data_IF_054215140194
#
_entry.id   IF_054215140194
#
_cell.length_a   1.000
_cell.length_b   1.000
_cell.length_c   1.000
_cell.angle_alpha   90.00
_cell.angle_beta   90.00
_cell.angle_gamma   90.00
#
_symmetry.space_group_name_H-M   'P 1'
#
loop_
_entity.id
_entity.type
_entity.pdbx_description
1 polymer ?
#
# COMPACT_ATOMS: atom_id res chain seq x y z
N UNK A 1 26.12 6.55 -7.09
CA UNK A 1 24.85 6.54 -6.81
C UNK A 1 24.29 5.82 -7.55
N UNK A 2 23.54 4.42 -7.09
CA UNK A 2 22.90 2.89 -8.01
C UNK A 2 21.26 4.12 -7.82
N UNK A 3 20.90 4.14 -8.85
CA UNK A 3 19.17 3.92 -8.86
C UNK A 3 18.40 3.43 -8.31
N UNK A 4 17.58 3.72 -7.48
CA UNK A 4 16.27 3.21 -7.23
C UNK A 4 14.68 3.48 -7.72
N UNK A 5 14.19 2.06 -7.83
CA UNK A 5 12.71 2.39 -7.89
C UNK A 5 11.99 2.93 -6.48
N UNK A 6 11.52 4.17 -6.89
CA UNK A 6 10.10 3.91 -5.14
C UNK A 6 8.95 4.62 -5.96
N UNK A 7 7.83 4.01 -5.55
CA UNK A 7 6.50 4.19 -5.73
C UNK A 7 6.08 4.04 -4.23
N UNK A 8 5.22 5.00 -4.09
CA UNK A 8 4.84 5.39 -2.67
C UNK A 8 3.49 5.22 -2.39
N UNK A 9 2.42 4.80 -3.67
CA UNK A 9 1.53 5.67 -4.00
C UNK A 9 0.66 4.61 -4.77
N UNK A 10 0.32 3.54 -4.42
CA UNK A 10 0.29 2.03 -5.20
C UNK A 10 -1.44 1.65 -4.83
N UNK A 11 -2.67 1.57 -5.30
CA UNK A 11 -3.70 1.02 -5.31
C UNK A 11 -3.45 -0.43 -5.49
N UNK A 12 -4.45 -0.94 -4.56
CA UNK A 12 -4.18 -2.51 -5.18
C UNK A 12 -6.01 -2.50 -5.07
N UNK A 13 -6.71 -1.69 -4.53
CA UNK A 13 -8.12 -2.26 -4.92
C UNK A 13 -8.74 -1.09 -5.99
N UNK A 14 -9.49 -1.78 -6.55
CA UNK A 14 -10.04 -0.71 -7.20
C UNK A 14 -10.53 0.70 -7.46
N UNK A 15 -11.53 0.53 -5.65
CA UNK A 15 -11.69 1.51 -5.50
C UNK A 15 -12.26 0.92 -3.70
N UNK A 16 -12.56 2.63 -3.22
CA UNK A 16 -12.93 2.54 -1.91
C UNK A 16 -13.43 1.20 -0.83
N UNK A 17 -14.59 0.93 -1.79
CA UNK A 17 -16.04 0.07 -1.52
C UNK A 17 -15.96 -0.94 -2.26
N UNK A 18 -14.73 -1.25 -3.28
CA UNK A 18 -14.35 -2.30 -3.83
C UNK A 18 -13.23 -3.21 -3.38
N UNK A 19 -13.57 -4.13 -2.61
CA UNK A 19 -12.02 -4.98 -2.02
C UNK A 19 -12.13 -6.27 -2.57
N UNK A 20 -12.92 -6.90 -3.54
CA UNK A 20 -13.31 -8.47 -3.72
C UNK A 20 -12.52 -8.98 -5.03
N UNK A 21 -11.66 -7.98 -5.18
CA UNK A 21 -10.51 -8.06 -6.76
C UNK A 21 -9.41 -8.27 -5.91
N UNK A 22 -8.46 -9.86 -6.17
CA UNK A 22 -7.27 -10.22 -6.06
C UNK A 22 -6.27 -9.45 -6.95
N UNK A 23 -5.06 -8.73 -6.04
CA UNK A 23 -4.21 -7.99 -6.71
C UNK A 23 -2.94 -8.50 -7.24
N UNK A 24 -2.36 -8.72 -8.85
CA UNK A 24 -2.05 -9.50 -8.87
C UNK A 24 -0.19 -8.86 -8.94
N UNK A 25 0.20 -9.27 -7.64
CA UNK A 25 1.63 -9.55 -7.14
C UNK A 25 2.98 -9.19 -8.37
N UNK A 26 2.12 -10.58 -8.66
CA UNK A 26 3.69 -11.05 -9.49
C UNK A 26 3.89 -10.01 -10.72
N UNK A 27 2.47 -9.67 -11.44
CA UNK A 27 2.55 -9.19 -12.81
C UNK A 27 3.33 -7.57 -12.09
N UNK A 28 2.54 -6.73 -11.04
CA UNK A 28 3.69 -5.66 -10.69
C UNK A 28 4.76 -6.02 -10.56
N UNK A 29 5.16 -7.02 -9.74
CA UNK A 29 7.10 -7.54 -9.87
C UNK A 29 7.19 -7.16 -11.27
N UNK A 30 6.99 -7.91 -11.56
CA UNK A 30 7.53 -8.60 -13.00
C UNK A 30 7.57 -6.75 -13.62
N UNK A 31 6.60 -5.92 -13.86
CA UNK A 31 6.89 -4.83 -14.88
C UNK A 31 7.69 -3.84 -13.96
N UNK A 32 7.70 -3.76 -12.78
CA UNK A 32 8.75 -2.94 -12.23
C UNK A 32 9.95 -3.47 -12.36
N UNK A 33 10.65 -4.94 -12.55
CA UNK A 33 12.16 -5.36 -13.06
C UNK A 33 12.46 -5.42 -14.63
N UNK A 34 11.03 -4.84 -15.43
CA UNK A 34 11.01 -5.02 -16.48
C UNK A 34 11.39 -3.15 -16.89
N UNK A 35 11.35 -2.15 -16.15
CA UNK A 35 11.86 -0.85 -16.01
C UNK A 35 13.19 -0.83 -15.41
N UNK A 36 13.18 -1.54 -13.99
CA UNK A 36 14.64 -1.33 -13.21
C UNK A 36 15.65 -2.01 -13.26
N UNK A 37 15.27 -3.33 -13.89
CA UNK A 37 16.25 -4.99 -13.74
C UNK A 37 16.53 -5.22 -12.55
N UNK A 38 17.64 -5.31 -12.28
CA UNK A 38 18.20 -5.63 -10.86
C UNK A 38 18.52 -4.59 -9.97
N UNK A 39 17.96 -3.42 -10.01
CA UNK A 39 18.34 -1.97 -8.93
C UNK A 39 17.27 -2.71 -7.92
N UNK A 40 17.60 -2.31 -6.69
CA UNK A 40 16.44 -1.91 -5.24
C UNK A 40 15.41 -1.08 -5.84
N UNK A 41 14.08 -1.63 -5.21
CA UNK A 41 13.31 -0.99 -5.14
C UNK A 41 12.18 -1.08 -4.00
N UNK A 42 11.40 -0.04 -3.92
CA UNK A 42 10.86 0.11 -2.42
C UNK A 42 9.13 0.70 -2.46
N UNK A 43 8.34 -0.04 -2.67
CA UNK A 43 6.89 0.28 -2.47
C UNK A 43 6.19 0.62 -1.49
N UNK A 44 4.94 0.84 -1.36
CA UNK A 44 3.47 0.49 -0.67
C UNK A 44 2.58 1.13 -1.56
N UNK A 45 1.74 0.03 -0.63
CA UNK A 45 0.13 -0.23 -1.20
C UNK A 45 -0.14 0.93 -0.28
N UNK A 46 -0.99 1.77 -1.24
CA UNK A 46 -1.88 2.87 -0.01
C UNK A 46 -3.12 2.82 -0.84
N UNK A 47 -3.61 2.03 -0.28
CA UNK A 47 -5.40 1.92 -0.78
C UNK A 47 -5.86 2.90 0.70
N UNK A 48 -7.28 3.15 0.14
CA UNK A 48 -8.27 4.00 0.47
C UNK A 48 -8.31 3.25 1.94
N UNK A 49 -8.06 3.82 3.06
CA UNK A 49 -8.56 3.53 4.60
C UNK A 49 -8.49 2.37 4.45
N UNK A 50 -7.10 1.18 4.43
CA UNK A 50 -7.45 0.41 4.72
C UNK A 50 -6.08 -0.52 4.50
N UNK A 51 -5.49 -1.53 4.97
CA UNK A 51 -4.47 -2.13 4.51
C UNK A 51 -4.30 -3.30 4.10
N UNK A 52 -4.10 -3.78 2.66
CA UNK A 52 -4.62 -4.89 2.00
C UNK A 52 -3.46 -6.04 2.22
N UNK A 53 -3.78 -6.83 3.49
CA UNK A 53 -3.04 -7.87 4.06
C UNK A 53 -2.26 -8.42 2.92
N UNK A 54 -3.51 -9.01 1.68
CA UNK A 54 -2.71 -10.15 1.24
C UNK A 54 -1.68 -9.48 0.43
N UNK A 55 -1.80 -8.41 -0.47
CA UNK A 55 -0.98 -7.71 -1.21
C UNK A 55 0.40 -7.34 -0.35
N UNK A 56 0.56 -6.64 0.58
CA UNK A 56 1.35 -6.90 1.10
C UNK A 56 2.61 -8.11 1.83
N UNK A 57 1.56 -9.50 2.22
CA UNK A 57 2.16 -10.48 2.36
C UNK A 57 2.80 -11.39 1.13
N UNK A 58 1.80 -11.19 0.37
CA UNK A 58 2.12 -11.86 -1.60
C UNK A 58 3.63 -11.38 -1.62
N UNK A 59 3.83 -9.78 -1.89
CA UNK A 59 5.16 -9.05 -1.86
C UNK A 59 6.15 -9.22 -1.00
N UNK A 60 5.37 -9.48 0.07
CA UNK A 60 7.18 -9.84 1.33
C UNK A 60 7.64 -10.85 0.83
N UNK A 61 6.62 -12.13 0.50
CA UNK A 61 7.18 -13.47 -0.15
C UNK A 61 8.38 -13.29 -1.12
N UNK A 62 7.95 -12.85 -1.91
CA UNK A 62 8.86 -12.82 -3.15
C UNK A 62 10.03 -11.63 -2.99
N UNK A 63 10.52 -10.90 -1.74
CA UNK A 63 11.56 -10.26 -1.38
C UNK A 63 11.56 -8.76 -1.76
N UNK A 64 9.80 -8.40 -2.22
CA UNK A 64 9.98 -6.78 -2.17
C UNK A 64 10.49 -6.40 -0.94
N UNK A 65 10.50 -5.16 -0.94
CA UNK A 65 10.84 -4.07 0.08
C UNK A 65 9.57 -2.95 0.07
N UNK A 66 9.00 -3.16 1.66
CA UNK A 66 7.64 -2.61 1.23
C UNK A 66 7.45 -1.82 2.45
N UNK A 67 7.05 -0.54 2.62
CA UNK A 67 6.68 -0.09 3.64
C UNK A 67 5.37 0.28 3.55
N UNK A 68 4.63 0.11 4.91
CA UNK A 68 3.43 0.31 5.15
C UNK A 68 2.72 1.87 5.25
N UNK A 69 1.62 1.68 4.32
CA UNK A 69 0.98 3.31 3.80
C UNK A 69 -1.08 2.65 4.11
N UNK A 70 -1.13 3.74 3.87
CA UNK A 70 -2.41 3.97 3.32
C UNK A 70 -2.86 5.36 3.36
N UNK A 71 -4.04 5.63 2.74
CA UNK A 71 -4.28 6.80 2.15
C UNK A 71 -5.62 7.13 2.27
N UNK A 72 -5.18 8.13 3.22
CA UNK A 72 -6.62 8.46 4.37
C UNK A 72 -7.92 9.56 3.63
N UNK A 73 -8.98 9.19 3.37
CA UNK A 73 -9.87 10.42 2.96
C UNK A 73 -10.45 10.64 4.31
N UNK A 74 -9.92 12.22 4.37
CA UNK A 74 -10.50 12.80 5.36
C UNK A 74 -11.25 13.91 5.37
N UNK A 75 -12.64 13.80 6.04
CA UNK A 75 -13.72 15.00 5.69
C UNK A 75 -13.56 16.25 6.86
N UNK A 76 -14.16 17.14 6.56
CA UNK A 76 -14.23 18.37 7.58
C UNK A 76 -15.79 18.57 7.46
N UNK A 77 -16.23 18.89 8.80
CA UNK A 77 -17.70 18.96 9.03
C UNK A 77 -18.30 20.35 8.49
N UNK A 78 -17.42 20.89 7.82
CA UNK A 78 -18.22 22.48 7.19
C UNK A 78 -18.24 22.28 5.85
N UNK A 79 -18.63 21.35 4.60
CA UNK A 79 -18.87 21.08 3.43
C UNK A 79 -17.52 21.11 2.55
N UNK A 80 -16.36 21.18 3.22
CA UNK A 80 -15.78 21.47 2.98
C UNK A 80 -15.04 20.30 2.06
N UNK A 81 -14.89 20.19 0.49
CA UNK A 81 -14.21 18.90 0.08
C UNK A 81 -13.42 17.83 0.96
N UNK A 82 -13.24 17.02 0.41
CA UNK A 82 -13.04 15.73 1.29
C UNK A 82 -11.09 15.52 0.71
N UNK A 83 -9.97 15.97 1.75
CA UNK A 83 -8.52 15.71 1.09
C UNK A 83 -8.07 14.07 1.23
N UNK A 84 -7.05 14.00 0.34
CA UNK A 84 -6.73 12.86 0.62
C UNK A 84 -4.99 13.19 2.05
N UNK A 85 -5.17 11.95 2.29
CA UNK A 85 -3.60 12.27 2.89
C UNK A 85 -2.70 11.18 2.83
N UNK A 86 -1.45 10.61 2.71
CA UNK A 86 -1.04 9.13 2.87
C UNK A 86 0.13 9.46 4.19
N UNK A 87 -0.17 8.28 4.84
CA UNK A 87 0.29 8.11 5.83
C UNK A 87 1.07 6.76 5.86
N UNK A 88 2.40 6.91 6.22
CA UNK A 88 3.25 5.91 6.24
C UNK A 88 3.97 5.15 7.56
N UNK A 89 3.97 4.00 7.82
CA UNK A 89 4.35 3.51 9.44
C UNK A 89 5.46 2.90 8.89
N UNK A 90 6.44 2.91 10.37
CA UNK A 90 7.63 2.54 10.82
C UNK A 90 7.25 1.29 11.51
N UNK A 91 6.50 0.59 11.16
CA UNK A 91 6.56 -0.60 11.44
C UNK A 91 6.77 -1.72 10.03
N UNK A 92 7.38 -2.79 10.99
CA UNK A 92 7.84 -4.38 9.96
C UNK A 92 6.13 -4.94 9.30
N UNK A 93 6.09 -5.27 7.98
CA UNK A 93 5.40 -6.01 7.24
C UNK A 93 4.98 -7.36 8.01
N UNK A 94 3.85 -7.25 8.93
CA UNK A 94 3.56 -8.51 9.58
C UNK A 94 2.31 -8.78 9.59
N UNK A 95 1.66 -9.81 9.94
CA UNK A 95 0.00 -9.87 9.83
C UNK A 95 -0.37 -9.14 10.70
N UNK A 96 0.38 -9.56 12.05
CA UNK A 96 -0.20 -8.89 13.36
C UNK A 96 -0.24 -7.60 13.13
N UNK A 97 0.95 -6.67 12.60
CA UNK A 97 0.96 -5.11 12.60
C UNK A 97 -0.09 -4.60 11.34
N UNK A 98 -0.37 -5.35 10.19
CA UNK A 98 -1.65 -5.14 9.53
C UNK A 98 -2.82 -5.31 9.92
N UNK A 99 -3.53 -6.00 11.03
CA UNK A 99 -4.03 -6.27 11.72
C UNK A 99 -4.58 -5.01 12.75
N UNK A 100 -3.30 -5.00 13.32
CA UNK A 100 -3.45 -3.81 14.57
C UNK A 100 -4.05 -2.60 13.70
N UNK A 101 -3.63 -2.53 12.57
CA UNK A 101 -3.30 -0.59 11.86
C UNK A 101 -5.35 -0.90 11.43
N UNK A 102 -5.43 -2.19 10.73
CA UNK A 102 -6.85 -2.23 10.27
C UNK A 102 -8.02 -2.23 11.67
N UNK A 103 -7.46 -2.63 12.54
CA UNK A 103 -8.72 -2.67 13.49
C UNK A 103 -8.87 -1.47 14.30
N UNK A 104 -7.59 -0.21 13.87
CA UNK A 104 -8.02 1.07 13.98
C UNK A 104 -9.15 1.57 13.00
N UNK A 105 -8.20 1.27 11.62
CA UNK A 105 -9.67 2.34 10.66
C UNK A 105 -10.76 1.51 11.12
N UNK A 106 -11.16 0.57 11.27
CA UNK A 106 -12.23 0.14 11.29
C UNK A 106 -13.39 0.79 12.09
N UNK A 107 -12.79 1.10 13.54
CA UNK A 107 -13.20 1.97 14.18
C UNK A 107 -13.63 3.49 14.31
N UNK A 108 -13.20 3.97 13.33
CA UNK A 108 -13.42 5.31 12.43
C UNK A 108 -13.90 5.20 11.20
#
# INVERSE_FOLDING_TARGET
MQPVYIDLHIHTYPDANDRSTDYDVATLVRKIRECNSDEPFLISFTDHNTINKEAYLAAKAVGVNLLLGAELHIKNHDDVEAFHCHIYFNMDVTEENIKALNDIYNQY
#
